data_IF_420676687920
#
_entry.id   IF_420676687920
#
_cell.length_a   1.000
_cell.length_b   1.000
_cell.length_c   1.000
_cell.angle_alpha   90.00
_cell.angle_beta   90.00
_cell.angle_gamma   90.00
#
_symmetry.space_group_name_H-M   'P 1'
#
loop_
_entity.id
_entity.type
_entity.pdbx_description
1 polymer ?
#
# COMPACT_ATOMS: atom_id res chain seq x y z
N UNK A 1 -39.56 15.07 6.64
CA UNK A 1 -38.45 15.12 5.68
C UNK A 1 -37.39 16.05 5.70
N UNK A 2 -36.31 15.40 6.66
CA UNK A 2 -35.28 16.21 6.79
C UNK A 2 -34.00 15.52 6.47
N UNK A 3 -33.99 16.53 5.85
CA UNK A 3 -32.68 16.04 4.31
C UNK A 3 -31.00 16.45 5.29
N UNK A 4 -30.69 15.20 5.75
CA UNK A 4 -29.25 15.25 6.29
C UNK A 4 -28.11 15.56 4.91
N UNK A 5 -28.18 16.34 4.85
CA UNK A 5 -26.81 16.79 4.23
C UNK A 5 -25.96 16.12 4.77
N UNK A 6 -25.20 15.34 4.41
CA UNK A 6 -23.94 14.24 4.66
C UNK A 6 -22.81 15.77 4.68
N UNK A 7 -22.95 15.54 6.24
CA UNK A 7 -21.29 16.10 6.90
C UNK A 7 -20.16 15.15 6.71
N UNK A 8 -19.28 15.04 5.44
CA UNK A 8 -18.47 14.42 5.35
C UNK A 8 -17.55 14.78 6.26
N UNK A 9 -16.93 13.69 6.99
CA UNK A 9 -16.39 14.42 8.40
C UNK A 9 -14.95 13.78 8.07
N UNK A 10 -14.42 14.54 7.25
CA UNK A 10 -12.87 14.40 6.95
C UNK A 10 -11.95 14.07 8.61
N UNK A 11 -12.12 13.33 8.89
CA UNK A 11 -11.13 13.18 10.12
C UNK A 11 -9.66 12.59 9.16
N UNK A 12 -9.32 14.15 9.85
CA UNK A 12 -7.89 14.22 9.13
C UNK A 12 -6.91 13.26 10.77
N UNK A 13 -6.68 12.22 10.34
CA UNK A 13 -5.97 11.52 10.87
C UNK A 13 -4.36 12.15 10.69
N UNK A 14 -3.70 13.08 11.53
CA UNK A 14 -2.53 13.19 11.46
C UNK A 14 -1.82 12.15 11.93
N UNK A 15 -1.74 11.22 11.37
CA UNK A 15 -0.52 10.54 11.58
C UNK A 15 0.64 11.21 11.06
N UNK A 16 1.56 12.43 12.21
CA UNK A 16 2.47 12.76 12.12
C UNK A 16 3.52 11.45 11.27
N UNK A 17 2.99 11.19 10.18
CA UNK A 17 5.02 11.05 9.48
C UNK A 17 5.87 11.24 10.06
N UNK A 18 6.42 11.54 11.22
CA UNK A 18 7.78 12.23 11.31
C UNK A 18 8.68 11.62 10.20
N UNK A 19 9.06 13.08 9.50
CA UNK A 19 9.88 12.73 8.67
C UNK A 19 11.57 12.59 9.39
N UNK A 20 11.73 11.37 9.35
CA UNK A 20 12.54 10.52 9.45
C UNK A 20 13.36 10.53 8.14
N UNK A 21 13.74 11.91 7.91
CA UNK A 21 14.93 11.79 6.96
C UNK A 21 16.06 10.94 6.97
N UNK A 22 15.79 9.69 6.43
CA UNK A 22 16.13 8.06 5.98
C UNK A 22 16.97 8.44 4.73
N UNK A 23 18.64 7.97 4.42
CA UNK A 23 18.88 8.43 3.21
C UNK A 23 18.71 6.60 2.44
N UNK A 24 18.26 6.96 1.00
CA UNK A 24 18.53 5.81 0.23
C UNK A 24 19.51 6.21 -0.96
N UNK A 25 20.77 4.94 -0.76
CA UNK A 25 21.79 5.03 -1.38
C UNK A 25 21.10 4.00 -2.38
N UNK A 26 21.64 4.96 -3.97
CA UNK A 26 21.34 3.85 -4.87
C UNK A 26 22.94 2.58 -5.63
N UNK A 27 22.31 1.44 -5.42
CA UNK A 27 23.24 0.53 -6.20
C UNK A 27 23.61 0.66 -7.35
N UNK A 28 24.49 0.23 -8.26
CA UNK A 28 24.68 0.49 -10.10
C UNK A 28 23.56 -0.84 -10.60
N UNK A 29 23.03 -0.89 -11.39
CA UNK A 29 22.30 -1.55 -12.36
C UNK A 29 22.89 -2.65 -12.70
N UNK A 30 22.57 -4.07 -12.63
CA UNK A 30 23.38 -4.75 -12.20
C UNK A 30 22.55 -6.08 -13.64
N UNK A 31 23.32 -6.77 -14.25
CA UNK A 31 22.69 -8.01 -15.64
C UNK A 31 22.75 -8.87 -14.30
N UNK A 32 21.19 -9.69 -14.53
CA UNK A 32 21.25 -10.78 -13.50
C UNK A 32 21.60 -12.24 -14.35
N UNK A 33 22.16 -13.08 -13.65
CA UNK A 33 23.08 -14.21 -13.73
C UNK A 33 22.10 -15.39 -14.58
N UNK A 34 20.98 -15.26 -14.38
CA UNK A 34 19.93 -16.22 -14.73
C UNK A 34 18.36 -15.63 -15.00
N UNK A 35 18.76 -14.49 -16.57
CA UNK A 35 17.47 -13.85 -17.06
C UNK A 35 16.34 -14.54 -17.15
N UNK A 36 15.39 -14.09 -17.09
CA UNK A 36 13.88 -14.83 -17.81
C UNK A 36 13.57 -13.16 -18.72
N UNK A 37 12.50 -13.39 -19.69
CA UNK A 37 11.87 -12.76 -20.45
C UNK A 37 11.55 -11.35 -19.81
N UNK A 38 11.19 -11.19 -18.83
CA UNK A 38 10.90 -10.09 -18.09
C UNK A 38 11.49 -9.56 -17.02
N UNK A 39 12.91 -10.27 -16.37
CA UNK A 39 13.58 -9.96 -15.20
C UNK A 39 14.73 -10.11 -15.85
N UNK A 40 15.54 -9.07 -16.50
CA UNK A 40 17.29 -8.66 -16.79
C UNK A 40 18.42 -8.12 -16.46
N UNK A 41 16.92 -7.27 -15.55
CA UNK A 41 18.27 -6.00 -14.82
C UNK A 41 17.31 -5.86 -13.61
N UNK A 42 18.68 -5.72 -12.51
CA UNK A 42 18.48 -5.28 -11.02
C UNK A 42 19.00 -4.29 -10.49
N UNK A 43 18.37 -3.32 -10.07
CA UNK A 43 19.36 -2.39 -9.07
C UNK A 43 18.45 -2.29 -7.78
N UNK A 44 19.23 -2.15 -6.34
CA UNK A 44 19.33 -2.21 -4.91
C UNK A 44 19.68 -0.99 -4.62
N UNK A 45 18.28 -0.36 -3.71
CA UNK A 45 18.91 0.97 -2.96
C UNK A 45 19.12 0.14 -1.45
N UNK A 46 20.00 0.34 -0.89
CA UNK A 46 20.20 1.04 0.92
C UNK A 46 19.24 1.99 1.99
N UNK A 47 18.29 1.61 2.18
CA UNK A 47 17.78 2.26 3.25
C UNK A 47 18.25 2.66 4.24
N UNK A 48 19.29 3.48 5.09
CA UNK A 48 19.86 3.77 6.18
C UNK A 48 18.91 4.96 6.87
N UNK A 49 19.33 4.73 8.14
CA UNK A 49 19.23 5.79 8.96
C UNK A 49 19.97 7.03 9.24
N UNK A 50 20.01 8.18 9.12
CA UNK A 50 20.77 9.57 8.90
C UNK A 50 20.51 9.73 10.66
N UNK A 51 19.85 9.38 11.97
CA UNK A 51 19.59 9.38 13.36
C UNK A 51 19.06 8.25 13.86
N UNK A 52 19.19 7.61 14.62
CA UNK A 52 18.81 6.62 16.09
C UNK A 52 17.23 6.63 15.91
N UNK A 53 16.77 7.88 15.77
CA UNK A 53 14.91 7.68 15.88
C UNK A 53 14.37 7.64 14.34
N UNK A 54 15.23 7.46 13.67
CA UNK A 54 14.75 7.13 12.31
C UNK A 54 14.22 5.73 11.83
N UNK A 55 13.10 5.67 11.15
CA UNK A 55 12.05 4.58 10.83
C UNK A 55 11.44 4.60 9.72
N UNK A 56 11.14 3.47 9.25
CA UNK A 56 10.51 3.22 7.76
C UNK A 56 8.97 2.69 8.73
N UNK A 57 8.01 3.87 8.95
CA UNK A 57 6.94 3.69 9.19
C UNK A 57 5.58 4.19 7.88
N UNK A 58 5.55 4.51 7.21
CA UNK A 58 5.00 4.91 5.61
C UNK A 58 6.05 4.39 4.44
N UNK A 59 5.17 3.89 2.98
CA UNK A 59 5.21 3.86 1.80
C UNK A 59 4.12 4.60 1.03
N UNK A 60 5.07 5.32 0.00
CA UNK A 60 3.93 5.98 -1.40
C UNK A 60 4.76 5.08 -2.20
N UNK A 61 3.81 4.80 -3.39
CA UNK A 61 3.97 3.64 -4.62
C UNK A 61 3.51 4.62 -5.74
N UNK A 62 4.19 5.33 -6.60
CA UNK A 62 3.82 5.36 -7.85
C UNK A 62 4.04 5.12 -9.39
N UNK A 63 3.69 3.58 -8.73
CA UNK A 63 4.87 2.64 -9.97
C UNK A 63 3.49 1.69 -10.54
N UNK A 64 3.87 0.80 -11.30
CA UNK A 64 3.09 -0.30 -11.86
C UNK A 64 3.94 -1.37 -11.79
N UNK A 65 3.55 -2.82 -12.10
CA UNK A 65 4.10 -4.24 -11.73
C UNK A 65 3.42 -4.26 -10.45
N UNK A 66 4.23 -5.45 -9.96
CA UNK A 66 3.82 -5.75 -8.74
C UNK A 66 5.04 -5.48 -7.11
N UNK A 67 4.49 -4.91 -6.77
CA UNK A 67 5.34 -4.74 -5.28
C UNK A 67 5.15 -5.73 -4.14
N UNK A 68 6.15 -6.31 -3.52
CA UNK A 68 6.19 -6.93 -2.53
C UNK A 68 6.98 -6.39 -0.79
N UNK A 69 6.01 -6.16 0.21
CA UNK A 69 6.49 -5.59 1.19
C UNK A 69 6.92 -6.16 2.06
N UNK A 70 8.11 -6.81 2.51
CA UNK A 70 8.53 -7.68 3.61
C UNK A 70 9.31 -7.31 4.46
N UNK A 71 9.40 -8.32 5.57
CA UNK A 71 10.44 -7.95 6.48
C UNK A 71 11.34 -9.33 6.28
N UNK A 72 12.38 -8.80 6.80
CA UNK A 72 13.76 -9.54 6.79
C UNK A 72 14.77 -9.11 8.33
N UNK A 73 15.24 -10.36 8.84
CA UNK A 73 16.21 -10.45 9.94
C UNK A 73 17.57 -9.93 9.51
N UNK A 74 18.29 -9.50 10.66
CA UNK A 74 19.89 -9.72 10.14
C UNK A 74 20.49 -8.37 9.45
N UNK A 75 19.63 -7.41 8.87
CA UNK A 75 19.98 -6.70 8.79
C UNK A 75 21.32 -5.76 9.50
N UNK A 76 22.40 -5.43 8.83
CA UNK A 76 23.67 -4.26 9.37
C UNK A 76 23.03 -2.74 10.50
N UNK A 77 23.50 -2.96 11.18
CA UNK A 77 23.60 -1.24 12.33
C UNK A 77 23.29 -0.25 11.43
N UNK A 78 21.99 0.27 11.39
CA UNK A 78 21.86 1.52 10.53
C UNK A 78 21.22 1.42 9.46
N UNK A 79 20.96 0.17 9.05
CA UNK A 79 20.01 -0.54 7.59
C UNK A 79 18.85 -0.30 8.28
N UNK A 80 17.61 0.57 7.34
CA UNK A 80 16.44 0.46 7.82
C UNK A 80 15.72 -0.89 6.59
N UNK A 81 16.36 -0.85 5.89
CA UNK A 81 15.61 -2.21 5.02
C UNK A 81 16.51 -1.62 3.36
N UNK A 82 15.86 -3.00 2.07
CA UNK A 82 16.70 -2.54 0.63
C UNK A 82 15.50 -2.08 0.09
N UNK A 83 15.61 -1.72 -1.22
CA UNK A 83 14.39 -1.72 -1.78
C UNK A 83 15.03 -2.59 -3.17
N UNK A 84 14.78 -3.82 -3.69
CA UNK A 84 14.95 -4.19 -5.14
C UNK A 84 14.21 -4.02 -6.23
N UNK A 85 14.50 -3.50 -6.82
CA UNK A 85 14.01 -3.24 -8.49
C UNK A 85 14.24 -4.37 -9.20
N UNK A 86 13.48 -4.99 -9.83
CA UNK A 86 14.07 -5.97 -10.96
C UNK A 86 12.83 -5.60 -12.39
N UNK A 87 13.66 -5.60 -13.79
CA UNK A 87 12.40 -5.27 -14.60
C UNK A 87 13.36 -5.72 -16.17
N UNK A 88 12.63 -5.69 -16.97
CA UNK A 88 13.09 -6.42 -18.80
C UNK A 88 13.85 -5.49 -18.88
N UNK A 89 14.03 -4.56 -18.99
CA UNK A 89 15.13 -3.18 -19.43
C UNK A 89 15.96 -2.56 -18.33
N UNK A 90 17.03 -1.96 -18.90
CA UNK A 90 17.64 -1.08 -18.04
C UNK A 90 16.80 0.62 -17.94
N UNK A 91 16.37 0.67 -18.56
CA UNK A 91 15.42 1.65 -18.97
C UNK A 91 14.09 1.92 -17.85
N UNK A 92 13.58 0.37 -17.67
CA UNK A 92 12.24 0.62 -17.03
C UNK A 92 12.81 0.00 -15.29
N UNK A 93 14.41 -0.24 -15.27
CA UNK A 93 14.97 -0.24 -13.80
C UNK A 93 15.83 1.29 -13.61
N UNK A 94 15.81 2.05 -14.44
CA UNK A 94 16.45 3.00 -13.95
C UNK A 94 15.82 4.14 -13.85
N UNK A 95 14.26 3.85 -14.51
CA UNK A 95 12.89 4.76 -14.31
C UNK A 95 12.41 5.47 -13.15
N UNK A 96 13.00 4.24 -11.97
CA UNK A 96 12.41 4.33 -10.58
C UNK A 96 13.52 5.31 -9.78
N UNK A 97 13.59 6.36 -9.75
CA UNK A 97 13.84 7.38 -8.54
C UNK A 97 13.29 7.45 -7.49
N UNK A 98 14.16 7.92 -6.28
CA UNK A 98 13.62 7.71 -4.85
C UNK A 98 13.35 9.08 -4.35
N UNK A 99 12.75 9.66 -3.83
CA UNK A 99 12.37 10.18 -2.94
C UNK A 99 11.53 10.02 -1.35
N UNK A 100 12.32 10.15 -0.49
CA UNK A 100 11.75 9.25 0.34
C UNK A 100 10.37 8.00 0.40
N UNK A 101 11.05 6.98 -0.14
CA UNK A 101 10.22 6.06 -0.96
C UNK A 101 8.94 6.15 -1.91
N UNK A 102 9.16 7.44 -2.13
CA UNK A 102 8.16 7.88 -3.55
C UNK A 102 8.84 7.04 -4.36
N UNK A 103 8.23 5.86 -4.80
CA UNK A 103 9.07 5.19 -6.37
C UNK A 103 7.89 5.77 -7.26
N UNK A 104 8.74 7.10 -8.38
CA UNK A 104 7.93 7.18 -9.17
C UNK A 104 8.85 7.20 -10.36
N UNK A 105 7.76 6.54 -11.86
CA UNK A 105 8.36 6.56 -13.05
C UNK A 105 8.26 7.79 -13.81
N UNK A 106 9.21 8.66 -13.84
CA UNK A 106 9.04 10.41 -14.11
C UNK A 106 8.83 9.77 -16.03
N UNK A 107 8.97 8.82 -16.59
CA UNK A 107 8.54 8.50 -17.70
C UNK A 107 7.84 7.31 -18.21
N UNK A 108 6.29 7.16 -18.26
CA UNK A 108 5.83 6.33 -18.02
C UNK A 108 6.75 5.19 -19.42
N UNK A 109 7.22 4.12 -19.23
CA UNK A 109 8.00 3.67 -19.56
C UNK A 109 6.69 2.73 -20.42
N UNK A 110 5.83 3.30 -21.51
CA UNK A 110 4.53 2.63 -22.12
C UNK A 110 4.55 1.55 -21.59
N UNK A 111 5.62 0.32 -21.95
CA UNK A 111 5.25 -1.05 -22.09
C UNK A 111 6.84 -1.51 -21.11
N UNK A 112 6.40 -2.64 -20.23
CA UNK A 112 7.66 -2.89 -19.52
C UNK A 112 6.83 -4.01 -18.52
N UNK A 113 8.28 -4.91 -17.71
CA UNK A 113 7.71 -5.46 -16.71
C UNK A 113 8.52 -4.67 -15.56
N UNK A 114 7.68 -5.18 -14.50
CA UNK A 114 8.53 -4.43 -12.97
C UNK A 114 7.95 -5.45 -11.48
N UNK A 115 9.36 -5.60 -10.92
CA UNK A 115 8.84 -6.85 -9.66
C UNK A 115 9.43 -5.33 -8.91
N UNK A 116 8.88 -4.41 -7.66
CA UNK A 116 9.93 -4.16 -6.59
C UNK A 116 9.53 -4.86 -5.40
N UNK A 117 10.52 -4.75 -4.43
CA UNK A 117 10.78 -5.60 -3.35
C UNK A 117 11.62 -4.77 -2.18
N UNK A 118 10.54 -4.36 -1.15
CA UNK A 118 10.88 -3.95 -0.30
C UNK A 118 10.82 -4.61 1.15
N UNK A 119 12.35 -4.90 1.32
CA UNK A 119 12.60 -5.58 2.80
C UNK A 119 13.25 -4.46 3.67
N UNK A 120 11.77 -4.83 5.35
CA UNK A 120 12.43 -3.86 5.86
C UNK A 120 13.15 -4.67 6.99
N UNK A 121 13.61 -3.63 7.85
CA UNK A 121 14.54 -4.28 9.04
C UNK A 121 13.14 -5.37 10.39
N UNK A 122 14.04 -5.78 11.00
CA UNK A 122 13.13 -6.77 12.07
C UNK A 122 12.34 -5.51 12.89
N UNK A 123 12.66 -4.38 13.31
CA UNK A 123 11.85 -3.26 13.62
C UNK A 123 11.34 -2.13 12.83
N UNK A 124 11.50 -2.76 11.64
CA UNK A 124 11.13 -1.72 10.64
C UNK A 124 9.36 -2.39 10.88
N UNK A 125 8.40 -1.44 10.58
CA UNK A 125 6.98 -1.65 10.46
C UNK A 125 6.04 -0.05 9.76
N UNK A 126 5.03 -1.05 8.55
CA UNK A 126 4.60 -0.01 8.01
C UNK A 126 3.18 0.34 8.51
N UNK A 127 2.51 1.63 8.88
CA UNK A 127 1.53 2.22 9.52
C UNK A 127 0.82 2.75 8.26
N UNK A 128 1.59 3.10 7.09
CA UNK A 128 1.10 4.23 6.40
C UNK A 128 1.09 3.44 4.81
N UNK A 129 0.33 2.57 3.99
CA UNK A 129 0.41 2.69 2.37
C UNK A 129 -0.42 3.02 2.00
N UNK A 130 0.17 4.05 1.04
CA UNK A 130 -0.11 4.94 -0.09
C UNK A 130 0.13 4.40 -1.54
N UNK A 131 -0.36 3.57 -2.14
CA UNK A 131 -0.53 3.91 -3.79
C UNK A 131 -1.34 4.50 -4.74
N UNK A 132 -0.51 4.43 -5.84
CA UNK A 132 -1.02 4.99 -6.80
C UNK A 132 -1.13 4.85 -8.22
N UNK A 133 -2.01 4.88 -9.30
CA UNK A 133 -1.95 4.33 -10.60
C UNK A 133 -1.79 2.81 -10.84
N UNK A 134 -1.17 1.67 -10.75
CA UNK A 134 -1.79 0.66 -11.21
C UNK A 134 -0.59 -0.47 -10.67
N UNK A 135 -0.48 -0.66 -9.60
CA UNK A 135 0.93 -1.28 -8.35
C UNK A 135 -0.01 -2.23 -8.48
N UNK A 136 0.43 -4.14 -8.05
CA UNK A 136 -0.17 -4.71 -7.59
C UNK A 136 0.59 -4.77 -5.90
N UNK A 137 0.12 -4.45 -5.03
CA UNK A 137 1.32 -4.47 -3.59
C UNK A 137 0.43 -5.54 -3.19
N UNK A 138 1.60 -6.43 -2.69
CA UNK A 138 1.49 -7.37 -1.96
C UNK A 138 2.33 -7.12 -0.36
N UNK A 139 1.40 -6.73 0.73
CA UNK A 139 2.02 -6.82 2.17
C UNK A 139 1.83 -7.56 3.00
N UNK A 140 3.32 -8.15 3.06
CA UNK A 140 3.25 -9.97 3.79
C UNK A 140 3.05 -9.38 5.20
N UNK A 141 3.22 -11.05 6.04
CA UNK A 141 3.09 -11.20 7.25
C UNK A 141 4.29 -10.45 8.42
N UNK A 142 4.29 -9.87 8.94
CA UNK A 142 5.10 -9.17 9.82
C UNK A 142 5.36 -7.79 9.30
N UNK A 143 5.02 -7.56 8.20
CA UNK A 143 5.57 -6.27 7.39
C UNK A 143 4.51 -4.94 8.10
N UNK A 144 3.38 -5.03 8.78
CA UNK A 144 2.90 -4.44 9.06
C UNK A 144 2.61 -3.91 10.88
N UNK A 145 2.84 -2.75 11.32
CA UNK A 145 2.96 -2.48 12.74
C UNK A 145 1.75 -2.80 13.27
N UNK A 146 1.05 -4.22 13.54
CA UNK A 146 -0.42 -3.86 13.62
C UNK A 146 -0.62 -4.86 15.23
N UNK A 147 0.49 -5.01 15.65
CA UNK A 147 0.24 -5.64 16.90
C UNK A 147 0.14 -4.76 18.14
N UNK A 148 -0.04 -3.68 18.01
CA UNK A 148 0.06 -2.44 19.33
C UNK A 148 -1.50 -1.79 19.20
N UNK A 149 -2.35 -1.42 20.07
CA UNK A 149 -3.70 -1.17 20.25
C UNK A 149 -3.30 0.56 20.59
N UNK A 150 -2.37 1.40 19.99
CA UNK A 150 -1.77 2.39 20.06
C UNK A 150 -1.36 2.70 18.47
N UNK A 151 -1.10 1.87 17.74
CA UNK A 151 -0.65 2.06 16.25
C UNK A 151 -2.09 2.12 15.45
N UNK A 152 -1.63 3.18 14.48
CA UNK A 152 -2.94 3.08 13.44
C UNK A 152 -2.50 2.53 11.94
N UNK A 153 -3.49 1.77 11.11
CA UNK A 153 -3.30 1.60 9.50
C UNK A 153 -3.84 2.17 8.92
N UNK A 154 -3.14 2.86 7.78
CA UNK A 154 -3.76 3.71 6.80
C UNK A 154 -3.62 3.23 5.49
N UNK A 155 -4.39 2.89 4.57
CA UNK A 155 -4.30 2.36 3.31
C UNK A 155 -4.84 3.25 2.25
N UNK A 156 -4.37 3.75 1.24
CA UNK A 156 -4.88 4.66 0.27
C UNK A 156 -4.62 4.24 -1.40
N UNK A 157 -5.53 3.70 -1.63
CA UNK A 157 -5.13 3.36 -3.49
C UNK A 157 -6.20 4.18 -4.11
N UNK A 158 -5.38 4.26 -5.15
CA UNK A 158 -6.33 4.76 -6.30
C UNK A 158 -5.94 4.59 -7.79
N UNK A 159 -6.59 5.33 -8.24
CA UNK A 159 -6.17 4.74 -9.79
C UNK A 159 -6.79 3.24 -10.21
N UNK A 160 -6.04 2.49 -10.29
CA UNK A 160 -6.13 0.92 -11.01
C UNK A 160 -5.66 -0.56 -10.28
N UNK A 161 -4.87 0.29 -8.92
CA UNK A 161 -3.64 -0.30 -8.13
C UNK A 161 -4.92 -1.12 -7.46
N UNK A 162 -4.11 -2.58 -7.13
CA UNK A 162 -4.61 -3.23 -5.80
C UNK A 162 -3.71 -3.42 -4.89
N UNK A 163 -3.79 -3.99 -3.64
CA UNK A 163 -3.46 -3.49 -2.32
C UNK A 163 -4.23 -5.12 -1.71
N UNK A 164 -3.31 -5.72 -1.30
CA UNK A 164 -3.55 -7.08 -0.77
C UNK A 164 -2.33 -7.38 0.36
N UNK A 165 -3.47 -6.91 1.77
CA UNK A 165 -2.89 -7.29 3.03
C UNK A 165 -3.14 -8.58 3.53
N UNK A 166 -1.92 -9.04 3.05
CA UNK A 166 -1.73 -10.91 3.76
C UNK A 166 -1.50 -11.35 4.66
N UNK A 167 -2.05 -11.73 5.66
CA UNK A 167 -1.59 -12.33 6.53
C UNK A 167 -3.10 -12.98 7.67
N UNK A 168 -3.44 -14.11 6.61
CA UNK A 168 -4.42 -14.33 7.38
C UNK A 168 -4.71 -15.02 8.77
N UNK A 169 -3.42 -15.20 9.04
CA UNK A 169 -3.32 -16.19 10.59
C UNK A 169 -2.84 -15.59 11.47
N UNK A 170 -2.60 -13.84 11.83
CA UNK A 170 -2.13 -12.94 12.31
C UNK A 170 -3.86 -12.41 12.65
N UNK A 171 -3.85 -11.63 13.71
CA UNK A 171 -4.94 -10.50 14.39
C UNK A 171 -4.37 -9.51 14.36
N UNK A 172 -5.05 -8.51 13.49
CA UNK A 172 -4.74 -7.01 13.72
C UNK A 172 -5.18 -6.52 14.83
N UNK A 173 -4.30 -5.96 15.51
CA UNK A 173 -4.80 -5.09 16.60
C UNK A 173 -4.19 -3.11 16.88
N UNK A 174 -5.36 -2.40 16.90
CA UNK A 174 -5.13 -1.15 16.12
C UNK A 174 -6.04 0.14 17.01
N UNK A 175 -5.56 1.29 17.10
CA UNK A 175 -5.98 2.00 17.30
C UNK A 175 -6.89 2.65 16.59
N UNK A 176 -6.68 3.13 15.34
CA UNK A 176 -6.95 3.82 14.47
C UNK A 176 -6.83 2.75 12.94
N UNK A 177 -8.13 2.41 12.17
CA UNK A 177 -8.22 1.62 10.56
C UNK A 177 -8.98 2.84 9.79
N UNK A 178 -7.65 2.82 8.53
CA UNK A 178 -8.57 4.27 7.72
C UNK A 178 -8.37 3.28 6.09
N UNK A 179 -9.23 2.81 5.77
CA UNK A 179 -8.87 2.57 4.41
C UNK A 179 -9.69 3.59 3.25
N UNK A 180 -9.06 4.19 2.16
CA UNK A 180 -9.50 4.86 1.11
C UNK A 180 -8.90 4.11 -0.01
N UNK A 181 -9.88 3.87 -1.09
CA UNK A 181 -9.91 3.32 -2.30
C UNK A 181 -10.66 4.04 -3.39
N UNK A 182 -10.66 5.00 -4.78
CA UNK A 182 -11.07 5.44 -5.40
C UNK A 182 -10.55 5.27 -6.89
N UNK A 183 -10.81 5.84 -8.17
CA UNK A 183 -10.95 5.22 -9.69
C UNK A 183 -11.56 3.56 -9.04
N UNK A 184 -10.40 2.69 -9.83
CA UNK A 184 -10.84 1.21 -10.07
C UNK A 184 -10.19 0.56 -9.26
N UNK A 185 -9.13 0.88 -7.83
CA UNK A 185 -8.53 0.47 -7.02
C UNK A 185 -9.25 -0.78 -6.07
N UNK A 186 -8.40 -1.75 -5.74
CA UNK A 186 -8.88 -2.53 -5.05
C UNK A 186 -8.16 -3.08 -3.88
N UNK A 187 -8.65 -3.19 -2.32
CA UNK A 187 -7.76 -3.39 -1.52
C UNK A 187 -8.71 -4.54 -0.39
N UNK A 188 -7.46 -5.30 -0.23
CA UNK A 188 -8.34 -6.32 0.34
C UNK A 188 -7.27 -6.47 1.45
N UNK A 189 -8.46 -7.02 2.75
CA UNK A 189 -7.67 -6.78 3.79
C UNK A 189 -8.05 -8.31 4.11
N UNK A 190 -7.12 -9.22 4.58
CA UNK A 190 -7.50 -10.94 5.14
C UNK A 190 -6.24 -11.27 6.16
N UNK A 191 -7.16 -11.38 6.73
CA UNK A 191 -6.69 -11.40 8.40
C UNK A 191 -7.39 -12.03 9.09
N UNK A 192 -6.73 -12.85 10.34
CA UNK A 192 -7.84 -14.13 11.26
C UNK A 192 -8.95 -13.16 11.63
N UNK A 193 -8.41 -12.06 12.49
CA UNK A 193 -9.45 -11.06 13.12
C UNK A 193 -9.24 -9.67 13.69
N UNK A 194 -9.55 -8.80 13.11
CA UNK A 194 -9.52 -7.07 13.41
C UNK A 194 -10.39 -6.43 14.50
N UNK A 195 -9.73 -5.88 15.35
CA UNK A 195 -9.82 -5.20 16.67
C UNK A 195 -9.50 -3.96 16.48
N UNK A 196 -10.19 -2.96 16.62
CA UNK A 196 -9.78 -1.29 16.55
C UNK A 196 -10.51 -0.53 17.98
N UNK A 197 -9.88 0.13 18.64
CA UNK A 197 -9.67 0.49 19.36
C UNK A 197 -10.06 1.60 19.63
N UNK A 198 -10.01 2.66 18.85
CA UNK A 198 -11.27 4.13 18.25
C UNK A 198 -11.89 4.04 17.17
N UNK A 199 -11.26 4.22 16.35
CA UNK A 199 -12.32 4.56 15.23
C UNK A 199 -11.99 3.83 13.60
N UNK A 200 -12.79 3.01 12.93
CA UNK A 200 -12.88 2.49 11.55
C UNK A 200 -13.61 3.41 10.69
N UNK A 201 -12.78 4.01 9.60
CA UNK A 201 -13.04 4.52 8.08
C UNK A 201 -12.67 3.63 7.21
N UNK A 202 -13.69 3.25 6.27
CA UNK A 202 -13.60 2.96 5.01
C UNK A 202 -14.48 3.72 3.82
N UNK A 203 -13.44 4.16 2.87
CA UNK A 203 -14.05 5.22 2.04
C UNK A 203 -13.69 4.52 1.11
N UNK A 204 -15.03 4.09 -0.41
CA UNK A 204 -14.84 3.66 -1.71
C UNK A 204 -15.44 4.70 -3.04
N UNK A 205 -14.59 5.26 -3.45
CA UNK A 205 -14.99 6.43 -4.46
C UNK A 205 -14.89 5.57 -5.58
N UNK A 206 -15.99 6.42 -6.82
CA UNK A 206 -15.84 5.79 -8.13
C UNK A 206 -16.21 4.20 -8.60
N UNK A 207 -14.98 3.48 -8.78
CA UNK A 207 -15.59 1.68 -9.00
C UNK A 207 -14.47 1.33 -8.08
N UNK A 208 -14.06 1.89 -7.22
CA UNK A 208 -12.99 1.35 -6.38
C UNK A 208 -13.51 0.19 -5.61
N UNK A 209 -12.93 -1.36 -4.97
CA UNK A 209 -13.31 -1.84 -3.97
C UNK A 209 -12.83 -2.10 -2.59
N UNK A 210 -13.31 -2.35 -1.88
CA UNK A 210 -12.64 -2.71 -0.57
C UNK A 210 -13.28 -3.42 0.20
N UNK A 211 -12.54 -4.83 0.39
CA UNK A 211 -12.95 -5.98 0.80
C UNK A 211 -12.06 -6.44 1.99
N UNK A 212 -12.85 -6.49 3.38
CA UNK A 212 -12.19 -6.95 4.71
C UNK A 212 -12.69 -8.62 4.73
N UNK A 213 -11.47 -8.87 4.94
CA UNK A 213 -11.83 -11.14 5.40
C UNK A 213 -11.35 -11.29 6.51
N UNK A 214 -11.99 -11.04 7.84
CA UNK A 214 -11.62 -11.82 9.02
C UNK A 214 -12.91 -12.14 9.42
N UNK A 215 -12.63 -13.02 10.37
CA UNK A 215 -13.79 -13.71 11.44
C UNK A 215 -14.32 -13.03 12.32
N UNK A 216 -13.61 -12.36 12.78
CA UNK A 216 -14.50 -10.97 13.81
C UNK A 216 -13.95 -9.73 13.35
N UNK A 217 -15.09 -8.33 13.12
CA UNK A 217 -14.53 -6.46 13.63
C UNK A 217 -15.29 -6.16 14.18
N UNK A 218 -14.02 -5.69 15.30
CA UNK A 218 -14.60 -5.13 16.49
C UNK A 218 -14.40 -4.01 16.64
N UNK A 219 -14.94 -2.83 16.66
CA UNK A 219 -14.77 -1.51 17.11
C UNK A 219 -14.86 -0.74 18.10
N UNK A 220 -14.38 -0.18 19.14
CA UNK A 220 -14.89 0.09 20.41
C UNK A 220 -15.21 2.07 20.56
N UNK A 221 -14.66 2.11 19.14
CA UNK A 221 -15.17 3.88 18.72
C UNK A 221 -16.31 3.92 17.81
N UNK A 222 -16.34 4.88 16.46
CA UNK A 222 -16.95 4.56 15.59
C UNK A 222 -16.89 4.26 14.34
N UNK A 223 -17.75 3.87 13.50
CA UNK A 223 -17.30 2.95 12.46
C UNK A 223 -18.04 3.76 11.16
N UNK A 224 -17.09 4.49 10.60
CA UNK A 224 -17.89 4.98 8.88
C UNK A 224 -17.20 4.17 7.98
N UNK A 225 -18.09 4.09 7.10
CA UNK A 225 -18.27 3.35 6.13
C UNK A 225 -19.31 3.88 4.95
N UNK A 226 -18.55 4.69 4.05
CA UNK A 226 -18.89 5.35 3.01
C UNK A 226 -18.88 4.97 1.46
N UNK A 227 -19.66 5.24 0.85
CA UNK A 227 -19.32 4.53 -0.52
C UNK A 227 -19.75 5.82 -1.78
N UNK A 228 -19.18 5.85 -2.56
CA UNK A 228 -19.90 6.60 -4.22
C UNK A 228 -19.57 6.16 -5.43
N UNK A 229 -20.43 6.37 -5.81
CA UNK A 229 -20.52 5.86 -7.70
C UNK A 229 -21.02 4.93 -7.58
N UNK A 230 -20.36 4.05 -8.07
CA UNK A 230 -20.55 2.31 -7.84
C UNK A 230 -19.32 1.60 -6.76
N UNK A 231 -18.82 2.50 -5.95
CA UNK A 231 -17.79 1.70 -4.90
C UNK A 231 -18.74 0.76 -4.43
N UNK A 232 -17.48 0.19 -3.94
CA UNK A 232 -18.44 -1.18 -3.00
C UNK A 232 -17.44 -1.19 -1.77
N UNK A 233 -17.67 -1.31 -0.54
CA UNK A 233 -17.11 -2.09 0.67
C UNK A 233 -17.87 -3.24 1.33
N UNK A 234 -17.06 -4.20 1.07
CA UNK A 234 -17.49 -6.12 2.22
C UNK A 234 -16.62 -6.05 3.02
N UNK A 235 -17.66 -6.65 4.48
CA UNK A 235 -16.80 -7.23 5.16
C UNK A 235 -17.34 -8.52 5.51
N UNK A 236 -16.62 -9.72 5.61
CA UNK A 236 -16.90 -11.23 5.13
C UNK A 236 -17.02 -11.82 7.14
N UNK A 237 -16.91 -11.18 7.98
CA UNK A 237 -17.01 -10.81 9.77
C UNK A 237 -18.40 -12.26 9.93
N UNK A 238 -18.22 -12.78 10.89
CA UNK A 238 -19.05 -13.47 11.21
C UNK A 238 -19.67 -12.64 12.07
N UNK A 239 -19.06 -11.87 12.74
CA UNK A 239 -19.30 -10.78 13.75
C UNK A 239 -18.94 -9.61 13.22
N UNK A 240 -19.34 -8.72 13.61
CA UNK A 240 -19.41 -7.08 13.47
C UNK A 240 -20.12 -6.49 14.97
N UNK A 241 -18.83 -6.26 15.59
CA UNK A 241 -19.44 -5.25 16.56
C UNK A 241 -18.69 -3.83 16.82
N UNK A 242 -19.95 -3.22 17.35
CA UNK A 242 -19.62 -1.39 16.69
C UNK A 242 -20.04 -0.86 18.03
N UNK A 243 -19.30 -0.49 18.88
CA UNK A 243 -19.51 -0.06 20.75
C UNK A 243 -20.43 1.20 20.61
N UNK A 244 -20.40 2.30 19.60
CA UNK A 244 -20.83 3.47 19.37
C UNK A 244 -21.92 3.71 18.74
N UNK A 245 -21.19 4.31 17.45
CA UNK A 245 -21.93 4.78 16.18
C UNK A 245 -21.24 4.25 15.01
N UNK A 246 -22.08 4.15 14.37
CA UNK A 246 -22.45 3.61 12.71
C UNK A 246 -23.04 4.11 11.57
N UNK A 247 -22.02 4.81 10.94
CA UNK A 247 -22.59 5.28 9.79
C UNK A 247 -22.10 4.28 8.70
N UNK A 248 -23.06 4.31 7.64
CA UNK A 248 -23.18 3.34 6.69
C UNK A 248 -23.78 3.91 5.18
N UNK A 249 -23.19 4.41 4.26
CA UNK A 249 -23.97 5.16 3.00
C UNK A 249 -23.07 4.93 2.09
N UNK A 250 -23.91 4.87 1.03
CA UNK A 250 -25.11 4.38 0.95
C UNK A 250 -25.51 3.04 1.25
N UNK A 251 -26.01 2.50 1.97
CA UNK A 251 -26.40 1.01 2.70
C UNK A 251 -26.47 0.39 1.68
N UNK A 252 -26.53 0.10 0.02
CA UNK A 252 -27.00 -0.80 -0.52
C UNK A 252 -25.42 -0.93 -1.52
N UNK A 253 -24.33 -0.37 -1.17
CA UNK A 253 -22.92 -0.09 -1.34
C UNK A 253 -21.94 -0.86 -0.82
N UNK A 254 -22.49 -1.11 0.48
CA UNK A 254 -22.35 -2.20 2.22
C UNK A 254 -22.82 -2.90 2.15
N UNK A 255 -21.80 -4.46 1.84
CA UNK A 255 -22.33 -5.72 2.52
C UNK A 255 -21.47 -6.17 3.27
N UNK A 256 -22.04 -6.88 4.28
CA UNK A 256 -22.02 -8.01 5.67
C UNK A 256 -22.94 -9.30 5.56
N UNK A 257 -22.30 -10.32 5.04
CA UNK A 257 -22.98 -11.50 4.03
C UNK A 257 -23.20 -12.32 5.16
N UNK A 258 -22.26 -12.64 5.89
CA UNK A 258 -22.15 -13.09 7.07
C UNK A 258 -22.55 -12.91 8.06
N UNK A 259 -22.65 -11.41 8.44
CA UNK A 259 -22.69 -10.79 10.26
C UNK A 259 -24.59 -11.02 10.23
N UNK A 260 -24.36 -11.00 11.77
CA UNK A 260 -25.42 -11.80 11.95
C UNK A 260 -26.44 -10.50 12.82
N UNK A 261 -25.37 -9.31 13.00
CA UNK A 261 -25.94 -7.69 13.33
C UNK A 261 -25.40 -7.15 11.50
N UNK A 262 -26.17 -6.61 11.11
CA UNK A 262 -25.54 -5.98 9.70
C UNK A 262 -25.88 -4.00 9.79
N UNK A 263 -26.09 -3.78 10.84
CA UNK A 263 -26.14 -2.27 11.39
C UNK A 263 -27.33 -1.44 10.05
N UNK A 264 -28.40 -1.85 9.99
CA UNK A 264 -29.00 -1.44 8.95
C UNK A 264 -28.47 -1.30 7.27
N UNK A 265 -27.35 -2.35 6.67
CA UNK A 265 -26.77 -2.27 5.57
C UNK A 265 -27.77 -2.72 4.94
N UNK A 266 -28.08 -2.93 3.38
CA UNK A 266 -28.57 -3.69 2.48
C UNK A 266 -28.33 -4.28 1.35
N UNK A 267 -26.09 -4.13 1.32
CA UNK A 267 -26.31 -4.75 0.23
C UNK A 267 -26.01 -5.94 0.78
N UNK A 268 -25.80 -6.85 -1.03
CA UNK A 268 -25.79 -8.55 -0.69
C UNK A 268 -24.96 -9.38 -1.52
N UNK A 269 -23.99 -8.37 -2.04
CA UNK A 269 -22.65 -8.93 -3.06
C UNK A 269 -22.21 -10.05 -1.57
N UNK A 270 -21.21 -10.77 -2.48
CA UNK A 270 -20.50 -11.69 -1.79
C UNK A 270 -19.12 -10.68 -1.51
N UNK A 271 -18.36 -10.75 -0.59
CA UNK A 271 -17.03 -10.59 -0.67
C UNK A 271 -16.12 -10.91 -1.73
N UNK A 272 -15.22 -10.10 -2.14
CA UNK A 272 -14.29 -10.75 -3.12
C UNK A 272 -13.36 -11.46 -2.42
N UNK A 273 -12.89 -13.02 -2.55
CA UNK A 273 -11.54 -13.53 -2.43
C UNK A 273 -10.67 -13.43 -3.15
N UNK A 274 -9.43 -12.98 -2.54
CA UNK A 274 -8.49 -13.22 -3.48
C UNK A 274 -7.42 -13.65 -3.60
N UNK A 275 -6.31 -14.10 -4.71
CA UNK A 275 -5.54 -14.92 -4.41
C UNK A 275 -3.76 -13.52 -4.68
N UNK A 276 -3.02 -14.04 -3.44
CA UNK A 276 -2.10 -12.94 -3.83
C UNK A 276 -1.45 -13.29 -5.12
N UNK A 277 -0.51 -12.42 -5.80
CA UNK A 277 0.09 -12.03 -7.42
C UNK A 277 1.34 -13.18 -6.94
N UNK A 278 1.69 -14.05 -8.17
CA UNK A 278 3.16 -14.18 -8.02
C UNK A 278 4.09 -13.57 -8.01
N UNK A 279 4.94 -13.58 -7.12
CA UNK A 279 6.20 -12.90 -6.97
C UNK A 279 7.43 -12.81 -7.97
N UNK A 280 6.55 -11.91 -9.35
CA UNK A 280 7.56 -11.70 -10.32
C UNK A 280 6.98 -10.02 -11.17
N UNK A 281 8.37 -10.33 -12.00
CA UNK A 281 7.78 -8.72 -12.52
C UNK A 281 6.35 -8.94 -13.58
N UNK A 282 5.89 -7.62 -13.24
CA UNK A 282 4.31 -7.55 -13.77
C UNK A 282 3.85 -6.10 -14.94
N UNK A 283 3.16 -6.65 -16.03
CA UNK A 283 3.32 -5.09 -16.72
C UNK A 283 3.32 -3.56 -15.97
N UNK A 284 4.00 -2.82 -16.55
CA UNK A 284 3.73 -1.61 -16.58
C UNK A 284 2.53 -0.63 -17.03
N UNK A 285 2.04 -1.40 -17.79
CA UNK A 285 0.55 -1.14 -19.09
C UNK A 285 -0.13 -1.23 -18.16
N UNK A 286 -1.45 -0.22 -18.17
CA UNK A 286 -2.46 -0.34 -17.67
C UNK A 286 -3.46 -1.03 -18.47
N UNK A 287 -3.54 -2.36 -18.68
CA UNK A 287 -4.45 -3.01 -19.59
C UNK A 287 -5.32 -3.66 -18.20
N UNK A 288 -6.81 -3.30 -18.37
CA UNK A 288 -8.09 -3.79 -17.38
C UNK A 288 -8.07 -5.04 -17.74
N UNK A 289 -7.00 -6.07 -17.10
CA UNK A 289 -7.18 -7.64 -17.87
C UNK A 289 -7.40 -8.33 -16.45
N UNK A 290 -8.69 -9.06 -16.52
CA UNK A 290 -9.00 -9.98 -15.61
C UNK A 290 -7.59 -11.27 -15.32
N UNK A 291 -7.53 -11.87 -14.51
CA UNK A 291 -6.35 -12.19 -14.42
C UNK A 291 -6.57 -13.76 -14.92
N UNK A 292 -6.24 -14.03 -16.47
CA UNK A 292 -6.18 -15.24 -17.17
C UNK A 292 -5.27 -15.87 -17.22
N UNK A 293 -4.81 -17.22 -17.28
CA UNK A 293 -3.51 -18.05 -17.59
C UNK A 293 -2.25 -18.05 -16.97
N UNK A 294 -2.06 -19.54 -16.22
CA UNK A 294 -1.17 -19.88 -16.23
C UNK A 294 0.06 -19.60 -17.13
N UNK A 295 1.55 -19.18 -17.04
CA UNK A 295 2.48 -19.38 -17.53
C UNK A 295 3.77 -19.81 -17.13
N UNK A 296 4.36 -20.94 -17.67
CA UNK A 296 5.15 -21.81 -16.43
C UNK A 296 6.40 -21.24 -15.71
N UNK A 297 6.69 -22.18 -14.74
CA UNK A 297 7.64 -21.30 -13.78
C UNK A 297 8.72 -21.49 -14.44
N UNK A 298 9.49 -20.35 -13.81
CA UNK A 298 10.78 -20.74 -13.42
C UNK A 298 11.49 -19.11 -12.57
N UNK A 299 11.38 -19.95 -11.04
CA UNK A 299 12.23 -19.17 -9.94
C UNK A 299 13.63 -18.55 -10.28
N UNK A 300 13.76 -17.46 -10.66
CA UNK A 300 15.10 -16.71 -10.16
C UNK A 300 15.49 -17.03 -8.81
N UNK A 301 16.50 -17.61 -8.65
CA UNK A 301 17.01 -17.62 -6.72
C UNK A 301 18.14 -16.21 -6.99
N UNK A 302 18.35 -15.53 -5.99
CA UNK A 302 19.78 -14.47 -5.70
C UNK A 302 20.05 -14.79 -4.63
N UNK A 303 21.34 -15.91 -5.11
CA UNK A 303 21.87 -16.25 -3.97
C UNK A 303 23.08 -15.33 -3.50
N UNK A 304 23.82 -14.93 -2.73
CA UNK A 304 24.60 -13.99 -1.92
C UNK A 304 25.70 -13.49 -2.75
N UNK A 305 25.91 -12.06 -2.71
CA UNK A 305 26.53 -11.68 -2.99
C UNK A 305 27.69 -11.09 -1.91
N UNK A 306 28.73 -12.09 -1.82
CA UNK A 306 29.88 -11.31 -1.12
C UNK A 306 31.45 -11.44 -2.03
N UNK A 307 31.78 -10.16 -2.39
CA UNK A 307 32.52 -10.41 -4.07
C UNK A 307 33.48 -9.21 -4.16
N UNK A 308 34.30 -9.14 -3.40
CA UNK A 308 35.16 -7.40 -3.63
C UNK A 308 35.82 -7.75 -5.19
N UNK A 309 35.90 -6.31 -5.58
CA UNK A 309 36.83 -5.78 -6.10
C UNK A 309 36.85 -5.85 -7.95
N UNK A 310 36.65 -4.30 -8.38
CA UNK A 310 36.57 -3.96 -10.05
C UNK A 310 36.50 -2.66 -10.49
N UNK A 311 37.26 -1.96 -9.82
CA UNK A 311 37.43 -0.38 -9.91
C UNK A 311 37.20 0.09 -11.50
N UNK A 312 35.94 1.06 -11.77
CA UNK A 312 36.18 1.87 -12.80
C UNK A 312 35.47 3.42 -12.42
N UNK A 313 36.21 4.05 -12.24
CA UNK A 313 35.98 5.75 -11.98
C UNK A 313 34.96 6.13 -12.89
N UNK A 314 33.73 6.44 -12.56
CA UNK A 314 33.31 7.43 -13.03
C UNK A 314 32.28 8.82 -12.47
N UNK A 315 32.79 9.86 -12.56
CA UNK A 315 32.32 11.26 -11.55
C UNK A 315 31.37 11.31 -10.93
N UNK A 316 30.94 11.47 -10.04
CA UNK A 316 30.09 11.92 -9.37
C UNK A 316 29.73 13.77 -9.22
N UNK A 317 28.69 13.78 -10.35
CA UNK A 317 28.44 15.51 -10.27
C UNK A 317 27.77 15.38 -8.97
N UNK A 318 27.76 16.16 -7.97
CA UNK A 318 27.01 17.06 -6.98
C UNK A 318 26.26 17.66 -7.15
N UNK A 319 24.72 17.38 -7.72
CA UNK A 319 24.05 18.46 -7.68
C UNK A 319 23.15 18.42 -6.19
N UNK A 320 23.25 19.38 -5.36
CA UNK A 320 23.15 19.41 -4.28
C UNK A 320 21.46 20.46 -5.00
N UNK A 321 20.04 19.09 -4.44
CA UNK A 321 19.03 19.38 -4.60
C UNK A 321 18.31 20.07 -3.49
N UNK A 322 17.88 21.13 -3.25
CA UNK A 322 17.18 22.08 -2.09
C UNK A 322 16.11 21.08 -2.34
N UNK A 323 15.41 20.85 -0.79
CA UNK A 323 13.97 19.98 -0.35
C UNK A 323 13.44 20.84 -1.09
N UNK A 324 12.40 19.85 -1.52
CA UNK A 324 10.93 20.84 -2.55
C UNK A 324 9.98 20.15 -1.46
N UNK A 325 9.82 20.99 -0.68
CA UNK A 325 8.80 20.83 0.55
C UNK A 325 7.23 20.13 -0.87
N UNK A 326 7.36 18.82 -0.48
CA UNK A 326 5.97 17.99 -0.69
C UNK A 326 4.93 18.35 0.22
N UNK A 327 3.95 19.71 0.03
CA UNK A 327 2.74 20.12 0.11
C UNK A 327 2.26 20.11 -0.65
N UNK A 328 1.67 18.99 -1.30
CA UNK A 328 0.31 19.06 -2.27
C UNK A 328 -0.75 18.16 -1.20
N UNK A 329 -1.40 18.72 -0.15
CA UNK A 329 -2.79 18.65 0.23
C UNK A 329 -3.34 18.95 -0.85
N UNK A 330 -4.00 18.32 -1.37
CA UNK A 330 -5.37 18.54 -2.15
C UNK A 330 -6.05 19.92 -1.64
N UNK A 331 -5.59 20.96 -1.35
CA UNK A 331 -6.63 22.33 -0.92
C UNK A 331 -7.43 22.26 -1.71
N UNK A 332 -8.49 21.53 -1.63
CA UNK A 332 -9.80 22.10 -2.73
C UNK A 332 -10.13 23.47 -2.36
N UNK A 333 -10.21 24.62 -2.62
CA UNK A 333 -10.81 25.95 -2.04
C UNK A 333 -12.25 25.89 -1.69
N UNK A 334 -12.27 26.30 -0.81
CA UNK A 334 -13.68 26.89 -0.34
C UNK A 334 -14.03 28.30 -0.87
N UNK A 335 -14.62 28.38 -1.68
CA UNK A 335 -15.72 29.50 -2.47
C UNK A 335 -16.67 29.39 -1.56
N UNK A 336 -16.14 30.41 -0.60
CA UNK A 336 -17.57 31.12 0.52
C UNK A 336 -18.37 32.05 -0.58
N UNK A 337 -19.29 31.07 -1.23
CA UNK A 337 -20.25 32.64 -2.12
C UNK A 337 -21.31 32.58 -0.51
N UNK A 338 -20.87 33.64 0.63
CA UNK A 338 -21.79 33.90 0.99
C UNK A 338 -23.08 34.80 0.21
N UNK A 339 -23.76 34.75 0.57
CA UNK A 339 -25.44 35.87 0.37
C UNK A 339 -26.37 35.28 1.64
N UNK A 340 -27.00 36.36 1.75
CA UNK A 340 -28.42 36.73 2.10
C UNK A 340 -29.31 35.99 2.01
#
# INVERSE_FOLDING_TARGET
MQVYTSLALFLAVVTSCTNGYFSAKPGLIQTLTTPSEHAKYAKQWTLEQNTNSDALDAISLNVAGTVFVNRVDGLPAGVLGYVNVTGNSQTVVDAITHGVLNITTAIAPNQGYLLTEVFLSADGFISVVETKRSAQVVIEKGALGTNSKNSDLVVEASGTSVVYVSDASSALHLADLVVEASGSANVYVHVASVTVTKDVTLESRDSAAISVLATSLEVAGDAVLETQGSGTICTTEKQVAIAVDYVGEPTSGISMPNASDKHGVTGTFKCDTFTTPARKPATTSSSSGTPTGMVKDNNASLSDMNGDDGRTRSTASTVGLSAIKLGTMIMLGMAVVGLL
#
